data_IF_212631535020
#
_entry.id   IF_212631535020
#
_cell.length_a   1.000
_cell.length_b   1.000
_cell.length_c   1.000
_cell.angle_alpha   90.00
_cell.angle_beta   90.00
_cell.angle_gamma   90.00
#
_symmetry.space_group_name_H-M   'P 1'
#
loop_
_entity.id
_entity.type
_entity.pdbx_description
1 polymer ?
#
# COMPACT_ATOMS: atom_id res chain seq x y z
N UNK A 1 27.08 84.69 7.81
CA UNK A 1 27.80 82.91 8.00
C UNK A 1 26.02 81.98 7.79
N UNK A 2 26.29 81.30 6.51
CA UNK A 2 25.56 80.00 6.34
C UNK A 2 23.68 80.11 6.04
N UNK A 3 23.58 80.82 5.48
CA UNK A 3 22.70 79.36 4.25
C UNK A 3 21.71 78.44 4.25
N UNK A 4 20.49 78.53 3.43
CA UNK A 4 19.15 77.43 3.08
C UNK A 4 19.85 76.49 2.03
N UNK A 5 19.28 75.53 2.26
CA UNK A 5 19.61 74.59 1.11
C UNK A 5 17.95 73.80 1.14
N UNK A 6 17.21 74.32 -0.54
CA UNK A 6 16.33 73.32 -0.97
C UNK A 6 16.55 72.30 -1.81
N UNK A 7 16.21 71.00 -1.80
CA UNK A 7 16.07 70.05 -2.17
C UNK A 7 15.14 69.32 -2.38
N UNK A 8 14.17 68.30 -3.45
CA UNK A 8 14.24 68.62 -4.47
C UNK A 8 13.32 67.34 -5.19
N UNK A 9 12.39 68.06 -5.67
CA UNK A 9 11.06 66.88 -6.61
C UNK A 9 11.93 65.85 -7.25
N UNK A 10 11.85 64.96 -7.55
CA UNK A 10 12.46 64.02 -8.59
C UNK A 10 10.96 63.18 -9.21
N UNK A 11 10.61 63.48 -10.39
CA UNK A 11 9.87 62.93 -10.99
C UNK A 11 10.45 62.06 -12.03
N UNK A 12 10.73 60.73 -12.07
CA UNK A 12 10.83 59.47 -12.84
C UNK A 12 10.48 58.80 -12.98
N UNK A 13 9.67 58.59 -14.66
CA UNK A 13 9.64 57.22 -15.34
C UNK A 13 10.17 56.29 -14.57
N UNK A 14 9.10 54.93 -14.99
CA UNK A 14 8.70 53.59 -15.33
C UNK A 14 8.62 52.43 -14.19
N UNK A 15 7.34 52.50 -13.60
CA UNK A 15 6.55 51.34 -13.48
C UNK A 15 5.93 50.98 -14.24
N UNK A 16 6.48 50.01 -15.39
CA UNK A 16 5.34 49.62 -16.09
C UNK A 16 6.44 47.93 -16.45
N UNK A 17 7.18 47.47 -15.78
CA UNK A 17 7.53 45.86 -16.45
C UNK A 17 7.58 44.69 -15.38
N UNK A 18 7.05 44.63 -13.78
CA UNK A 18 7.27 43.70 -12.99
C UNK A 18 6.19 42.91 -13.53
N UNK A 19 7.10 41.75 -14.09
CA UNK A 19 5.83 40.53 -14.46
C UNK A 19 5.93 39.83 -12.87
N UNK A 20 4.44 39.61 -12.66
CA UNK A 20 4.55 38.71 -11.29
C UNK A 20 5.28 37.28 -11.56
N UNK A 21 5.54 37.39 -10.00
CA UNK A 21 6.53 36.18 -10.03
C UNK A 21 5.47 34.97 -10.10
N UNK A 22 6.12 34.17 -10.74
CA UNK A 22 5.19 32.78 -10.99
C UNK A 22 4.74 32.43 -9.31
N UNK A 23 3.66 31.34 -9.39
CA UNK A 23 3.59 30.96 -8.01
C UNK A 23 4.57 29.88 -7.94
N UNK A 24 5.24 29.56 -7.03
CA UNK A 24 6.51 27.98 -6.60
C UNK A 24 5.46 27.07 -6.91
N UNK A 25 6.16 26.31 -7.60
CA UNK A 25 4.94 24.71 -7.78
C UNK A 25 5.81 23.63 -6.48
N UNK A 26 6.94 24.07 -6.03
CA UNK A 26 7.27 23.51 -4.39
C UNK A 26 6.00 23.84 -3.04
N UNK A 27 5.59 25.11 -3.67
CA UNK A 27 4.91 25.64 -2.28
C UNK A 27 5.88 26.05 -1.25
N UNK A 28 5.34 25.70 0.11
CA UNK A 28 6.10 26.29 1.32
C UNK A 28 7.47 25.32 1.87
N UNK A 29 7.45 24.03 0.63
CA UNK A 29 8.21 22.94 1.00
C UNK A 29 9.59 23.40 0.45
N UNK A 30 9.22 24.13 -0.42
CA UNK A 30 10.63 25.29 -1.14
C UNK A 30 11.97 25.65 -0.69
N UNK A 31 11.08 26.10 0.71
CA UNK A 31 12.18 26.46 1.81
C UNK A 31 13.11 25.39 2.40
N UNK A 32 13.16 24.60 2.35
CA UNK A 32 13.90 23.07 2.56
C UNK A 32 14.87 22.94 1.62
N UNK A 33 14.66 23.47 -0.07
CA UNK A 33 15.25 22.75 -0.99
C UNK A 33 16.51 23.70 -1.29
N UNK A 34 17.41 23.27 -1.02
CA UNK A 34 18.93 24.03 -1.22
C UNK A 34 19.45 24.95 -2.12
N UNK A 35 18.64 25.89 -2.94
CA UNK A 35 19.15 26.56 -3.69
C UNK A 35 18.45 27.89 -3.73
N UNK A 36 18.97 28.51 -2.98
CA UNK A 36 18.79 30.25 -2.79
C UNK A 36 18.49 31.19 -3.89
N UNK A 37 18.89 30.55 -5.09
CA UNK A 37 18.49 31.28 -6.43
C UNK A 37 17.33 30.96 -7.08
N UNK A 38 16.46 29.89 -7.11
CA UNK A 38 15.19 29.68 -7.18
C UNK A 38 14.32 30.17 -6.31
N UNK A 39 14.45 30.05 -4.77
CA UNK A 39 13.60 30.87 -3.93
C UNK A 39 13.06 32.31 -3.99
N UNK A 40 14.61 32.74 -4.66
CA UNK A 40 13.92 34.43 -4.93
C UNK A 40 13.41 34.79 -6.61
N UNK A 41 13.00 33.61 -6.94
CA UNK A 41 12.32 33.66 -8.31
C UNK A 41 10.98 33.91 -8.09
N UNK A 42 10.13 33.24 -7.08
CA UNK A 42 8.78 32.96 -7.13
C UNK A 42 7.96 33.34 -5.77
N UNK A 43 6.71 33.53 -5.65
CA UNK A 43 6.15 33.77 -4.80
C UNK A 43 5.92 32.08 -3.93
N UNK A 44 5.90 32.19 -2.36
CA UNK A 44 5.48 31.63 -1.63
C UNK A 44 4.50 31.93 -1.25
N UNK A 45 3.45 31.23 -0.41
CA UNK A 45 2.73 31.81 1.00
C UNK A 45 3.00 31.49 2.08
N UNK A 46 2.90 32.80 2.66
CA UNK A 46 3.35 33.21 3.80
C UNK A 46 2.79 32.29 5.25
N UNK A 47 3.70 31.58 5.53
CA UNK A 47 3.57 31.02 6.51
C UNK A 47 2.60 31.91 7.92
N UNK A 48 1.68 31.65 8.13
CA UNK A 48 0.87 32.04 9.41
C UNK A 48 1.49 31.36 10.92
N UNK A 49 2.49 32.28 11.19
CA UNK A 49 3.05 31.80 12.95
C UNK A 49 2.36 32.15 13.77
N UNK A 50 1.18 31.22 14.16
CA UNK A 50 0.44 31.82 15.24
C UNK A 50 1.16 31.31 16.59
N UNK A 51 2.19 31.93 17.06
CA UNK A 51 3.04 31.85 18.94
C UNK A 51 1.82 32.60 19.55
N UNK A 52 0.89 31.73 20.50
CA UNK A 52 0.67 31.95 21.87
C UNK A 52 1.28 31.73 22.71
N UNK A 53 2.27 33.05 23.21
CA UNK A 53 2.90 33.22 24.41
C UNK A 53 1.77 32.80 25.86
N UNK A 54 2.55 31.54 26.35
CA UNK A 54 1.93 31.44 28.12
C UNK A 54 2.40 32.68 29.05
N UNK A 55 1.62 33.08 29.59
CA UNK A 55 1.39 34.06 30.77
C UNK A 55 0.41 33.80 31.29
N UNK A 56 1.00 33.53 33.07
CA UNK A 56 1.09 33.54 34.29
C UNK A 56 0.04 34.39 34.73
N UNK A 57 -1.03 34.25 35.35
CA UNK A 57 -1.12 34.99 37.02
C UNK A 57 -2.38 34.31 37.65
N UNK A 58 -1.75 33.90 38.79
CA UNK A 58 -2.23 33.52 39.99
C UNK A 58 -3.35 34.88 40.48
N UNK A 59 -4.18 34.52 41.18
CA UNK A 59 -4.76 35.20 42.13
C UNK A 59 -6.67 35.56 42.29
N UNK A 60 -6.85 34.14 43.54
CA UNK A 60 -7.72 34.78 44.51
C UNK A 60 -9.11 34.69 43.99
N UNK A 61 -9.86 33.74 44.68
CA UNK A 61 -11.15 33.78 45.75
C UNK A 61 -12.16 33.76 45.73
N UNK A 62 -13.53 33.26 46.77
CA UNK A 62 -14.63 32.69 47.25
C UNK A 62 -15.73 32.55 46.50
N UNK A 63 -15.71 31.25 46.49
CA UNK A 63 -16.91 30.60 47.92
C UNK A 63 -18.57 31.08 47.29
N UNK A 64 -19.07 30.12 47.22
CA UNK A 64 -20.50 30.26 48.05
C UNK A 64 -21.23 28.89 47.75
N UNK A 65 -21.75 27.72 48.24
CA UNK A 65 -22.85 27.26 48.49
C UNK A 65 -24.03 26.92 47.14
N UNK A 66 -23.81 25.40 47.41
CA UNK A 66 -25.12 24.87 47.55
C UNK A 66 -26.64 24.93 46.21
N UNK A 67 -27.21 24.15 45.59
CA UNK A 67 -28.04 22.81 46.35
C UNK A 67 -28.90 22.03 45.40
N UNK A 68 -28.58 20.64 45.64
CA UNK A 68 -29.82 19.76 45.76
C UNK A 68 -30.77 19.17 44.23
N UNK A 69 -30.42 18.53 43.88
CA UNK A 69 -31.44 17.29 43.19
C UNK A 69 -32.39 17.58 43.13
N UNK A 70 -32.93 17.27 41.58
CA UNK A 70 -34.82 16.15 41.92
C UNK A 70 -34.33 15.59 40.60
N UNK A 71 -35.14 13.94 40.66
CA UNK A 71 -35.17 13.19 39.95
C UNK A 71 -36.64 13.43 39.34
N UNK A 72 -37.05 12.99 38.01
CA UNK A 72 -38.56 12.50 37.57
C UNK A 72 -37.96 11.56 36.18
N UNK A 73 -38.39 10.45 36.01
CA UNK A 73 -39.32 9.88 35.82
C UNK A 73 -39.94 9.59 34.42
N UNK A 74 -40.08 8.75 33.62
CA UNK A 74 -40.53 7.67 33.11
C UNK A 74 -41.72 8.44 32.05
N UNK A 75 -42.10 7.96 30.66
CA UNK A 75 -43.40 7.43 30.10
C UNK A 75 -43.01 6.69 29.14
N UNK A 76 -42.87 5.44 29.68
CA UNK A 76 -43.32 5.02 27.86
C UNK A 76 -45.00 5.15 27.17
N UNK A 77 -44.78 4.53 26.20
CA UNK A 77 -46.27 4.09 26.01
C UNK A 77 -46.15 3.32 24.66
N UNK A 78 -46.78 2.28 24.72
CA UNK A 78 -47.19 1.35 23.60
C UNK A 78 -48.43 1.45 22.53
N UNK A 79 -48.40 0.96 21.67
CA UNK A 79 -49.22 0.80 20.79
C UNK A 79 -49.08 1.03 18.99
N UNK A 80 -49.20 0.13 18.10
CA UNK A 80 -50.22 -1.06 18.28
C UNK A 80 -50.02 -1.18 16.42
N UNK A 81 -50.14 -2.78 15.98
CA UNK A 81 -50.20 -3.18 15.14
C UNK A 81 -51.19 -2.69 13.69
N UNK A 82 -50.98 -3.09 12.65
CA UNK A 82 -51.49 -3.26 11.91
C UNK A 82 -51.02 -3.76 10.50
N UNK A 83 -52.14 -5.27 9.85
CA UNK A 83 -51.40 -6.47 9.00
C UNK A 83 -51.78 -5.93 7.50
N UNK A 84 -51.64 -6.33 6.35
CA UNK A 84 -51.69 -6.77 5.18
C UNK A 84 -51.87 -5.58 4.09
N UNK A 85 -50.90 -6.11 2.77
CA UNK A 85 -51.39 -6.50 1.64
C UNK A 85 -50.39 -7.44 0.75
N UNK A 86 -50.56 -8.17 0.07
CA UNK A 86 -49.60 -8.59 -1.12
C UNK A 86 -50.51 -7.94 -2.42
N UNK A 87 -49.28 -7.97 -3.18
CA UNK A 87 -49.82 -8.02 -4.83
C UNK A 87 -48.37 -8.69 -5.21
N UNK A 88 -49.08 -9.79 -5.89
CA UNK A 88 -48.59 -11.09 -6.64
C UNK A 88 -48.27 -10.19 -8.14
N UNK A 89 -47.16 -10.75 -8.56
CA UNK A 89 -47.15 -10.38 -10.00
C UNK A 89 -46.25 -11.53 -10.63
N UNK A 90 -46.96 -12.47 -11.24
CA UNK A 90 -46.40 -13.86 -11.94
C UNK A 90 -45.92 -13.12 -13.35
N UNK A 91 -44.72 -13.71 -14.01
CA UNK A 91 -44.66 -13.91 -15.61
C UNK A 91 -43.21 -13.65 -15.82
N UNK A 92 -42.43 -14.24 -16.52
CA UNK A 92 -41.19 -14.19 -17.23
C UNK A 92 -40.17 -15.11 -17.14
N UNK A 93 -40.37 -16.26 -17.41
CA UNK A 93 -39.30 -17.32 -18.02
C UNK A 93 -38.67 -17.39 -19.33
N UNK A 94 -37.41 -16.64 -19.41
CA UNK A 94 -36.48 -16.57 -20.12
C UNK A 94 -35.43 -17.58 -19.76
N UNK A 95 -35.21 -18.74 -20.88
CA UNK A 95 -34.14 -19.62 -20.48
C UNK A 95 -33.34 -19.48 -21.52
N UNK A 96 -32.40 -18.30 -21.01
CA UNK A 96 -30.73 -18.24 -21.72
C UNK A 96 -29.80 -19.57 -21.82
N UNK A 97 -29.19 -20.07 -22.73
CA UNK A 97 -28.37 -20.88 -23.20
C UNK A 97 -27.16 -20.66 -22.20
N UNK A 98 -26.77 -21.38 -21.40
CA UNK A 98 -25.13 -21.43 -20.74
C UNK A 98 -24.04 -21.67 -22.08
N UNK A 99 -23.38 -20.51 -22.36
CA UNK A 99 -22.10 -20.77 -23.42
C UNK A 99 -21.24 -21.36 -22.65
N UNK A 100 -21.14 -22.62 -22.98
CA UNK A 100 -19.76 -24.04 -22.77
C UNK A 100 -18.69 -23.19 -22.84
N UNK A 101 -17.98 -22.01 -23.32
CA UNK A 101 -16.66 -21.27 -23.79
C UNK A 101 -16.32 -20.77 -22.31
N UNK A 102 -17.61 -19.77 -21.58
CA UNK A 102 -17.26 -19.38 -20.20
C UNK A 102 -16.21 -20.30 -19.31
N UNK A 103 -16.80 -21.30 -19.16
CA UNK A 103 -16.30 -22.51 -18.01
C UNK A 103 -14.68 -22.65 -18.49
N UNK A 104 -14.38 -22.49 -19.39
CA UNK A 104 -12.95 -23.07 -20.35
C UNK A 104 -11.80 -21.96 -19.79
N UNK A 105 -11.93 -20.51 -19.78
CA UNK A 105 -11.17 -19.73 -19.25
C UNK A 105 -11.21 -19.69 -17.79
N UNK A 106 -11.89 -19.70 -17.25
CA UNK A 106 -12.06 -19.86 -15.85
C UNK A 106 -11.21 -20.75 -15.51
N UNK A 107 -11.47 -22.05 -15.42
CA UNK A 107 -10.81 -22.78 -15.47
C UNK A 107 -9.17 -23.25 -15.71
N UNK A 108 -8.90 -22.73 -16.89
CA UNK A 108 -7.30 -22.66 -17.41
C UNK A 108 -6.57 -21.77 -16.79
N UNK A 109 -7.32 -20.40 -16.20
CA UNK A 109 -6.64 -19.80 -14.80
C UNK A 109 -6.19 -20.51 -13.54
N UNK A 110 -7.23 -21.07 -13.22
CA UNK A 110 -7.55 -21.99 -12.03
C UNK A 110 -5.98 -23.04 -12.08
N UNK A 111 -6.56 -23.59 -12.82
CA UNK A 111 -5.31 -24.80 -13.22
C UNK A 111 -3.87 -24.00 -13.42
N UNK A 112 -3.51 -23.25 -14.25
CA UNK A 112 -2.31 -22.53 -14.26
C UNK A 112 -1.83 -21.95 -12.97
N UNK A 113 -2.87 -21.50 -11.32
CA UNK A 113 -2.40 -21.69 -10.42
C UNK A 113 -1.99 -22.46 -9.73
N UNK A 114 -2.70 -23.59 -9.73
CA UNK A 114 -2.26 -25.27 -9.33
C UNK A 114 -0.86 -25.81 -10.19
N UNK A 115 -0.12 -25.17 -11.25
CA UNK A 115 0.47 -26.21 -11.57
C UNK A 115 2.19 -25.61 -11.92
N UNK A 116 2.12 -24.32 -11.35
CA UNK A 116 3.61 -23.57 -11.65
C UNK A 116 4.62 -24.33 -10.48
N UNK A 117 5.31 -24.95 -11.10
CA UNK A 117 7.18 -25.77 -10.74
C UNK A 117 8.02 -24.77 -10.93
N UNK A 118 8.83 -24.33 -9.71
CA UNK A 118 10.06 -23.16 -10.42
C UNK A 118 11.08 -23.83 -11.73
N UNK A 119 11.31 -22.64 -12.29
CA UNK A 119 12.02 -23.17 -13.50
C UNK A 119 13.44 -24.37 -12.77
N UNK A 120 13.30 -25.87 -13.15
CA UNK A 120 14.43 -26.03 -13.19
C UNK A 120 15.48 -25.78 -14.24
N UNK A 121 16.71 -25.17 -13.51
CA UNK A 121 18.11 -24.88 -13.77
C UNK A 121 18.65 -26.29 -14.07
N UNK A 122 18.53 -27.18 -15.29
CA UNK A 122 19.26 -28.40 -14.87
C UNK A 122 20.61 -27.82 -15.58
N UNK A 123 22.03 -27.57 -14.47
CA UNK A 123 23.02 -27.88 -15.20
C UNK A 123 23.82 -28.92 -15.24
N UNK A 124 24.65 -29.72 -15.96
CA UNK A 124 24.80 -30.79 -16.42
C UNK A 124 25.89 -31.44 -15.01
N UNK A 125 26.02 -32.63 -14.25
CA UNK A 125 26.87 -32.87 -13.87
C UNK A 125 28.63 -33.06 -14.47
N UNK A 126 29.35 -32.26 -13.87
CA UNK A 126 31.18 -32.75 -13.94
C UNK A 126 31.11 -34.23 -14.26
N UNK A 127 31.82 -34.84 -15.47
CA UNK A 127 32.32 -35.90 -15.62
C UNK A 127 33.84 -36.33 -14.87
N UNK A 128 34.25 -35.28 -14.04
CA UNK A 128 35.45 -35.02 -13.73
C UNK A 128 35.62 -34.86 -12.23
N UNK A 129 34.71 -34.83 -11.73
CA UNK A 129 34.53 -35.55 -10.37
C UNK A 129 35.74 -34.10 -9.35
N UNK A 130 35.77 -34.30 -8.15
CA UNK A 130 36.18 -33.23 -7.48
C UNK A 130 37.78 -32.68 -7.77
N UNK A 131 38.38 -33.26 -9.00
CA UNK A 131 39.44 -32.85 -9.39
C UNK A 131 39.22 -31.99 -10.64
N UNK A 132 38.65 -31.43 -10.68
CA UNK A 132 38.66 -30.23 -11.55
C UNK A 132 39.13 -29.40 -11.39
N UNK A 133 39.77 -28.70 -10.07
CA UNK A 133 40.16 -27.74 -9.76
C UNK A 133 41.78 -27.64 -10.24
N UNK A 134 42.38 -28.92 -10.32
CA UNK A 134 43.69 -28.48 -11.09
C UNK A 134 44.18 -28.18 -12.88
N UNK A 135 43.38 -28.26 -13.60
CA UNK A 135 43.23 -27.93 -14.74
C UNK A 135 42.77 -26.49 -15.34
N UNK A 136 43.77 -25.83 -15.73
CA UNK A 136 44.17 -24.14 -16.50
C UNK A 136 42.84 -23.43 -17.24
N UNK A 137 41.43 -23.87 -17.00
CA UNK A 137 40.34 -23.26 -17.42
C UNK A 137 39.13 -22.50 -16.64
N UNK A 138 39.48 -21.47 -16.07
CA UNK A 138 38.40 -21.15 -15.43
C UNK A 138 36.80 -21.47 -15.73
N UNK A 139 36.85 -20.83 -17.11
CA UNK A 139 35.61 -21.06 -17.84
C UNK A 139 34.58 -21.96 -17.56
N UNK A 140 35.80 -23.21 -17.82
CA UNK A 140 34.67 -24.12 -17.11
C UNK A 140 34.04 -24.55 -16.16
N UNK A 141 34.86 -23.95 -14.53
CA UNK A 141 34.03 -24.23 -13.64
C UNK A 141 32.69 -23.68 -13.10
N UNK A 142 32.43 -22.54 -13.92
CA UNK A 142 30.96 -22.13 -14.02
C UNK A 142 29.88 -22.42 -14.52
N UNK A 143 30.42 -23.38 -15.08
CA UNK A 143 29.02 -24.08 -16.05
C UNK A 143 28.44 -25.51 -15.25
N UNK A 144 28.78 -25.98 -14.48
CA UNK A 144 28.44 -27.53 -13.97
C UNK A 144 28.59 -27.31 -12.29
N UNK A 145 27.69 -28.02 -11.98
CA UNK A 145 27.42 -29.00 -10.49
C UNK A 145 28.95 -29.50 -9.88
N UNK A 146 29.09 -29.14 -8.52
CA UNK A 146 30.24 -30.24 -8.22
C UNK A 146 30.09 -30.69 -6.60
N UNK A 147 29.69 -31.89 -6.27
CA UNK A 147 29.22 -32.50 -4.60
C UNK A 147 30.34 -31.76 -4.04
N UNK A 148 29.88 -31.60 -2.87
CA UNK A 148 30.83 -31.26 -1.34
C UNK A 148 30.97 -32.71 -0.70
N UNK A 149 32.49 -32.23 -0.53
CA UNK A 149 32.95 -32.93 0.63
C UNK A 149 32.55 -32.68 1.99
N UNK A 150 31.86 -34.10 2.38
CA UNK A 150 31.68 -34.34 3.98
C UNK A 150 33.10 -34.44 4.62
N UNK A 151 33.59 -33.85 5.59
CA UNK A 151 34.24 -34.76 6.97
C UNK A 151 33.45 -34.11 8.02
N UNK A 152 33.91 -35.33 8.75
CA UNK A 152 33.61 -35.54 9.79
C UNK A 152 34.91 -35.36 11.30
N UNK A 153 34.64 -34.70 11.86
CA UNK A 153 35.18 -35.17 13.36
C UNK A 153 35.36 -34.15 14.41
N UNK A 154 34.87 -34.63 15.59
CA UNK A 154 35.15 -34.04 17.33
C UNK A 154 35.51 -32.77 17.27
N UNK A 155 34.91 -32.64 18.79
CA UNK A 155 35.40 -31.29 19.83
C UNK A 155 36.72 -31.65 20.12
N UNK A 156 36.77 -30.34 20.50
CA UNK A 156 37.69 -30.02 22.44
C UNK A 156 38.12 -28.60 21.90
N UNK A 157 37.86 -27.65 23.30
CA UNK A 157 37.90 -26.08 23.70
C UNK A 157 38.73 -25.85 23.88
N UNK A 158 39.58 -24.82 23.87
CA UNK A 158 39.64 -23.61 24.95
C UNK A 158 40.43 -22.29 24.38
N UNK A 159 40.26 -21.53 25.45
CA UNK A 159 40.35 -19.75 25.20
C UNK A 159 41.19 -19.49 25.18
N UNK A 160 41.11 -17.71 24.37
CA UNK A 160 41.94 -16.59 24.87
C UNK A 160 42.22 -15.58 23.68
N UNK A 161 41.84 -14.71 23.56
CA UNK A 161 42.35 -13.11 23.05
C UNK A 161 43.00 -12.93 21.95
N UNK A 162 42.71 -11.87 21.21
CA UNK A 162 43.23 -10.65 20.46
C UNK A 162 43.36 -10.14 18.64
N UNK A 163 42.87 -9.96 17.90
CA UNK A 163 43.20 -8.70 16.87
C UNK A 163 43.24 -8.99 15.92
N UNK A 164 42.75 -8.07 15.18
CA UNK A 164 42.91 -7.70 13.75
C UNK A 164 42.16 -8.31 12.47
N UNK A 165 41.83 -7.55 11.90
CA UNK A 165 40.92 -7.02 10.20
C UNK A 165 41.11 -8.29 9.31
N UNK A 166 39.97 -8.93 8.33
CA UNK A 166 39.71 -8.53 7.49
C UNK A 166 38.07 -9.26 6.85
N UNK A 167 38.24 -8.23 5.74
CA UNK A 167 36.80 -8.92 5.11
C UNK A 167 36.64 -10.27 4.69
N UNK A 168 35.16 -10.89 4.80
CA UNK A 168 34.65 -12.35 4.79
C UNK A 168 33.20 -11.54 4.81
N UNK A 169 32.68 -11.15 3.16
CA UNK A 169 31.23 -11.30 2.46
C UNK A 169 31.22 -12.60 2.49
N UNK A 170 30.80 -13.77 2.76
CA UNK A 170 30.85 -15.26 2.51
C UNK A 170 28.89 -15.21 2.86
N UNK A 171 28.40 -15.52 1.99
CA UNK A 171 26.88 -15.95 1.94
C UNK A 171 26.61 -16.98 2.76
N UNK A 172 26.28 -16.99 4.20
CA UNK A 172 25.75 -17.77 4.92
C UNK A 172 24.27 -18.05 4.39
N UNK A 173 24.60 -19.09 3.51
CA UNK A 173 22.83 -19.76 3.15
C UNK A 173 21.83 -19.91 4.72
N UNK A 174 21.00 -19.48 5.20
CA UNK A 174 20.41 -19.47 6.50
C UNK A 174 19.25 -20.83 5.69
N UNK A 175 19.92 -21.89 6.41
CA UNK A 175 18.76 -23.23 6.27
C UNK A 175 17.14 -21.94 6.58
N UNK A 176 16.03 -22.14 5.35
CA UNK A 176 14.96 -22.09 5.21
C UNK A 176 13.75 -22.72 6.56
N UNK A 177 14.22 -22.01 7.84
CA UNK A 177 13.08 -22.63 8.78
C UNK A 177 11.67 -21.94 8.17
N UNK A 178 11.38 -22.63 7.08
CA UNK A 178 9.76 -21.90 6.73
C UNK A 178 8.61 -22.73 7.99
N UNK A 179 8.72 -21.17 8.87
CA UNK A 179 7.38 -21.26 10.10
C UNK A 179 5.89 -21.49 8.99
N UNK A 180 5.36 -22.32 9.80
CA UNK A 180 4.04 -22.94 9.51
C UNK A 180 3.26 -21.74 9.12
N UNK A 181 3.19 -20.52 9.67
CA UNK A 181 2.45 -19.44 9.28
C UNK A 181 3.01 -18.40 8.22
N UNK A 182 3.72 -18.82 7.14
CA UNK A 182 4.48 -18.45 6.55
C UNK A 182 3.41 -18.97 5.43
N UNK A 183 3.77 -20.50 5.70
CA UNK A 183 2.74 -21.58 4.16
C UNK A 183 1.28 -20.68 4.47
N UNK A 184 0.87 -20.76 5.66
CA UNK A 184 -0.68 -20.33 5.85
C UNK A 184 -0.73 -19.38 5.04
N UNK A 185 -0.03 -18.44 5.16
CA UNK A 185 -0.74 -16.56 4.59
C UNK A 185 -0.51 -16.73 3.18
N UNK A 186 0.32 -17.43 2.53
CA UNK A 186 0.59 -17.86 1.03
C UNK A 186 -0.70 -18.45 0.23
N UNK A 187 -1.24 -19.33 1.18
CA UNK A 187 -2.41 -19.99 0.54
C UNK A 187 -3.45 -19.32 1.29
N UNK A 188 -3.69 -18.59 2.24
CA UNK A 188 -4.35 -17.71 2.20
C UNK A 188 -4.89 -16.35 1.31
N UNK A 189 -3.30 -15.97 0.57
CA UNK A 189 -3.39 -15.03 -0.72
C UNK A 189 -3.68 -15.34 -2.19
N UNK A 190 -3.50 -16.98 -2.17
CA UNK A 190 -3.97 -17.77 -3.21
C UNK A 190 -5.68 -17.62 -3.06
N UNK A 191 -5.88 -17.92 -2.31
CA UNK A 191 -7.37 -18.11 -2.18
C UNK A 191 -8.20 -16.67 -2.70
N UNK A 192 -7.73 -15.85 -1.45
CA UNK A 192 -7.92 -14.64 -1.61
C UNK A 192 -7.99 -13.90 -2.44
N UNK A 193 -6.73 -14.20 -2.87
CA UNK A 193 -6.56 -13.15 -4.91
C UNK A 193 -7.49 -14.01 -5.43
N UNK A 194 -7.95 -15.23 -6.00
CA UNK A 194 -8.88 -16.31 -6.71
C UNK A 194 -10.48 -15.16 -6.75
N UNK A 195 -10.42 -15.11 -5.61
CA UNK A 195 -11.68 -14.62 -4.79
C UNK A 195 -12.02 -13.31 -5.46
N UNK A 196 -11.46 -12.19 -5.72
CA UNK A 196 -11.05 -10.76 -5.65
C UNK A 196 -11.13 -11.20 -7.10
N UNK A 197 -10.09 -11.84 -8.03
CA UNK A 197 -9.94 -11.45 -9.11
C UNK A 197 -11.24 -12.29 -9.93
N UNK A 198 -12.37 -13.28 -9.60
CA UNK A 198 -13.46 -13.54 -10.13
C UNK A 198 -14.46 -12.41 -10.13
N UNK A 199 -14.60 -11.37 -9.37
CA UNK A 199 -15.28 -10.45 -9.11
C UNK A 199 -14.95 -9.29 -9.90
N UNK A 200 -13.82 -9.19 -10.03
CA UNK A 200 -13.40 -7.92 -11.12
C UNK A 200 -14.37 -8.28 -12.37
N UNK A 201 -14.79 -7.11 -13.23
CA UNK A 201 -15.07 -6.92 -14.55
C UNK A 201 -14.20 -7.65 -15.66
N UNK A 202 -15.17 -8.30 -16.36
CA UNK A 202 -14.09 -9.44 -17.34
C UNK A 202 -12.81 -8.56 -18.13
N UNK A 203 -13.51 -7.22 -18.06
CA UNK A 203 -12.31 -6.26 -18.56
C UNK A 203 -11.02 -6.07 -18.22
N UNK A 204 -11.54 -5.73 -16.44
CA UNK A 204 -10.17 -5.42 -15.48
C UNK A 204 -9.14 -7.27 -15.32
N UNK A 205 -10.16 -8.27 -15.79
CA UNK A 205 -9.22 -9.21 -15.87
C UNK A 205 -8.41 -9.75 -16.52
N UNK A 206 -9.12 -9.11 -17.66
CA UNK A 206 -8.17 -9.06 -19.18
C UNK A 206 -7.39 -8.36 -19.29
N UNK A 207 -7.24 -6.84 -18.58
CA UNK A 207 -6.72 -6.24 -18.38
C UNK A 207 -4.95 -6.27 -17.67
N UNK A 208 -5.33 -6.92 -16.88
CA UNK A 208 -4.30 -7.47 -15.64
C UNK A 208 -3.57 -8.69 -16.28
N UNK A 209 -4.55 -9.46 -17.03
CA UNK A 209 -3.75 -10.51 -18.02
C UNK A 209 -2.49 -10.50 -18.58
N UNK A 210 -3.14 -9.50 -19.36
CA UNK A 210 -2.47 -8.77 -20.42
C UNK A 210 -1.39 -7.78 -19.93
N UNK A 211 -1.06 -7.37 -18.38
CA UNK A 211 -0.29 -6.49 -18.09
C UNK A 211 1.17 -6.72 -18.86
N UNK A 212 1.64 -5.32 -18.74
CA UNK A 212 3.05 -5.78 -18.83
C UNK A 212 4.24 -5.81 -18.02
N UNK A 213 5.24 -6.26 -17.47
CA UNK A 213 6.34 -6.54 -16.69
C UNK A 213 6.65 -5.48 -15.91
N UNK A 214 6.55 -4.65 -16.62
CA UNK A 214 7.35 -2.86 -16.08
C UNK A 214 6.09 -1.97 -15.74
N UNK A 215 4.61 -2.54 -16.08
CA UNK A 215 3.36 -1.95 -15.14
C UNK A 215 3.88 -1.97 -14.16
N UNK A 216 4.05 -3.15 -12.96
CA UNK A 216 4.19 -2.82 -11.87
C UNK A 216 5.69 -2.38 -10.83
N UNK A 217 5.85 -1.88 -10.32
CA UNK A 217 6.92 -1.39 -9.74
C UNK A 217 7.55 -1.93 -8.06
N UNK A 218 8.08 -2.78 -7.87
CA UNK A 218 8.34 -3.00 -6.41
C UNK A 218 9.31 -2.68 -6.02
N UNK A 219 9.49 -1.86 -4.84
CA UNK A 219 10.65 -0.77 -4.26
C UNK A 219 11.02 -1.83 -2.84
N UNK A 220 12.04 -2.89 -2.64
CA UNK A 220 11.63 -3.79 -1.13
C UNK A 220 11.62 -2.56 -0.09
N UNK A 221 11.93 -3.15 0.54
CA UNK A 221 11.84 -2.76 2.36
C UNK A 221 12.27 -3.18 3.42
N UNK A 222 12.07 -3.07 4.26
CA UNK A 222 12.42 -4.03 5.14
C UNK A 222 11.65 -4.74 6.23
N UNK A 223 10.94 -4.76 5.93
CA UNK A 223 9.35 -5.80 6.60
C UNK A 223 8.67 -5.98 5.65
N UNK A 224 8.03 -5.61 4.71
CA UNK A 224 6.87 -5.75 4.16
C UNK A 224 7.42 -6.32 2.89
N UNK A 225 6.86 -7.65 2.34
CA UNK A 225 7.06 -8.08 1.10
C UNK A 225 6.11 -8.02 0.34
N UNK A 226 5.17 -7.02 -0.50
CA UNK A 226 4.20 -7.21 -1.58
C UNK A 226 4.59 -8.21 -2.63
N UNK A 227 6.16 -8.11 -2.96
CA UNK A 227 6.10 -9.03 -4.17
C UNK A 227 5.65 -10.32 -4.29
N UNK A 228 5.94 -10.94 -2.59
CA UNK A 228 5.52 -12.38 -2.43
C UNK A 228 3.68 -12.35 -2.38
N UNK A 229 3.11 -10.93 -2.36
CA UNK A 229 1.58 -11.19 -2.04
C UNK A 229 1.26 -10.78 -3.67
N UNK A 230 1.61 -10.66 -4.58
CA UNK A 230 1.95 -9.94 -5.86
C UNK A 230 2.06 -11.30 -6.84
N UNK A 231 2.79 -12.11 -6.23
CA UNK A 231 3.48 -13.27 -6.80
C UNK A 231 2.13 -14.12 -6.73
N UNK A 232 1.40 -14.42 -5.73
CA UNK A 232 0.13 -15.22 -5.09
C UNK A 232 -1.37 -14.63 -5.95
N UNK A 233 -0.92 -13.47 -6.18
CA UNK A 233 -2.09 -12.98 -6.86
C UNK A 233 -1.74 -13.36 -8.44
N UNK A 234 -0.64 -13.56 -8.75
CA UNK A 234 -0.55 -14.18 -10.48
C UNK A 234 -0.02 -12.47 -11.29
N UNK A 235 0.51 -11.49 -10.60
CA UNK A 235 0.39 -9.72 -11.15
C UNK A 235 1.81 -10.01 -11.23
N UNK A 236 2.16 -9.53 -12.83
CA UNK A 236 3.54 -9.45 -13.03
C UNK A 236 4.17 -7.70 -12.22
N UNK A 237 5.45 -8.19 -12.00
CA UNK A 237 6.20 -7.05 -11.29
C UNK A 237 7.44 -7.06 -12.24
N UNK A 238 8.22 -5.83 -11.76
CA UNK A 238 9.86 -5.62 -11.61
C UNK A 238 10.56 -5.07 -10.27
N UNK A 239 11.68 -5.33 -9.93
CA UNK A 239 12.35 -5.00 -8.72
C UNK A 239 12.79 -4.15 -8.92
N UNK A 240 12.87 -2.74 -8.05
CA UNK A 240 13.86 -1.86 -8.65
C UNK A 240 14.36 -1.38 -6.94
N UNK A 241 15.57 -1.82 -6.70
CA UNK A 241 16.31 -1.27 -5.37
C UNK A 241 16.23 0.40 -5.07
N UNK A 242 16.35 0.84 -3.85
CA UNK A 242 15.81 2.71 -3.34
C UNK A 242 17.24 3.15 -4.13
N UNK A 243 18.24 2.32 -4.07
CA UNK A 243 19.09 3.28 -4.86
C UNK A 243 19.41 3.83 -6.15
N UNK A 244 18.46 3.12 -7.24
CA UNK A 244 18.64 2.51 -8.42
C UNK A 244 17.20 3.74 -8.88
N UNK A 245 16.47 4.17 -8.13
CA UNK A 245 15.30 5.01 -8.65
C UNK A 245 15.63 6.26 -9.13
N UNK A 246 16.83 7.05 -8.34
CA UNK A 246 17.13 7.87 -8.72
C UNK A 246 17.66 8.11 -10.75
N UNK A 247 18.08 7.26 -10.84
CA UNK A 247 18.20 6.84 -12.54
C UNK A 247 17.01 6.49 -13.09
N UNK A 248 16.67 5.69 -12.39
CA UNK A 248 15.11 4.48 -12.72
C UNK A 248 14.48 5.43 -13.89
N UNK A 249 14.35 5.27 -15.38
CA UNK A 249 13.28 5.69 -16.41
C UNK A 249 11.76 5.78 -16.07
N UNK A 250 11.31 6.50 -15.05
CA UNK A 250 9.97 5.74 -15.32
C UNK A 250 8.96 5.89 -16.02
N UNK A 251 7.78 5.17 -16.02
CA UNK A 251 6.94 5.86 -17.14
C UNK A 251 5.20 6.10 -16.51
N UNK A 252 4.53 7.10 -17.02
CA UNK A 252 3.15 7.11 -16.27
C UNK A 252 2.22 6.06 -15.95
N UNK A 253 2.41 5.51 -16.79
CA UNK A 253 1.81 3.86 -16.83
C UNK A 253 1.40 3.30 -15.68
N UNK A 254 3.13 3.64 -14.87
CA UNK A 254 3.62 2.27 -13.95
C UNK A 254 2.65 2.73 -12.45
N UNK A 255 2.50 1.48 -11.98
CA UNK A 255 2.41 1.80 -10.42
C UNK A 255 3.46 1.20 -9.58
N UNK A 256 4.22 2.56 -8.61
CA UNK A 256 5.34 1.66 -8.18
C UNK A 256 4.33 1.55 -6.68
N UNK A 257 4.86 -0.15 -6.00
CA UNK A 257 5.10 -0.24 -4.53
C UNK A 257 6.51 0.17 -4.05
N UNK A 258 6.40 0.55 -2.81
CA UNK A 258 7.27 1.04 -2.04
C UNK A 258 6.71 0.73 -0.81
N UNK A 259 7.41 -0.31 -0.28
CA UNK A 259 7.53 -1.13 0.99
C UNK A 259 8.17 -0.21 1.97
N UNK A 260 7.54 -0.84 3.21
CA UNK A 260 8.10 0.08 4.66
C UNK A 260 9.71 0.35 4.52
N UNK A 261 10.14 1.56 4.30
CA UNK A 261 11.23 1.84 4.17
C UNK A 261 11.72 2.54 5.13
N UNK A 262 12.81 2.28 6.35
CA UNK A 262 14.12 2.83 6.86
C UNK A 262 14.28 3.72 6.72
N UNK A 263 15.28 3.24 5.62
CA UNK A 263 16.83 4.17 4.90
C UNK A 263 16.47 4.72 3.74
N UNK A 264 15.50 5.23 3.16
CA UNK A 264 14.94 5.84 1.60
C UNK A 264 15.75 6.93 1.25
N UNK A 265 16.83 6.94 0.29
CA UNK A 265 17.10 8.25 0.34
C UNK A 265 16.26 9.69 -0.59
N UNK A 266 16.45 10.60 0.13
CA UNK A 266 16.10 11.62 0.03
C UNK A 266 15.88 12.27 -1.10
N UNK A 267 16.67 11.87 -2.09
CA UNK A 267 16.80 12.67 -3.59
C UNK A 267 15.76 11.42 -4.26
N UNK A 268 15.45 10.36 -4.10
CA UNK A 268 14.59 9.24 -4.60
C UNK A 268 13.43 9.92 -4.22
N UNK A 269 13.38 9.83 -3.23
CA UNK A 269 12.12 10.55 -2.59
C UNK A 269 11.79 11.74 -3.48
N UNK A 270 12.30 12.72 -3.50
CA UNK A 270 12.20 13.79 -4.48
C UNK A 270 11.74 13.45 -5.76
N UNK A 271 12.14 12.55 -6.65
CA UNK A 271 12.44 12.31 -8.27
C UNK A 271 11.00 11.86 -8.07
N UNK A 272 10.89 10.63 -7.21
CA UNK A 272 9.22 10.05 -7.19
C UNK A 272 8.12 11.39 -7.37
N UNK A 273 8.51 12.01 -6.59
CA UNK A 273 7.30 13.57 -6.47
C UNK A 273 7.07 13.83 -8.15
N UNK A 274 8.65 14.15 -8.51
CA UNK A 274 8.72 14.64 -9.97
C UNK A 274 7.96 13.61 -11.07
N UNK A 275 7.80 12.66 -10.41
CA UNK A 275 7.36 11.35 -11.84
C UNK A 275 5.80 10.90 -11.58
N UNK A 276 5.55 11.45 -10.20
CA UNK A 276 3.67 11.40 -9.71
C UNK A 276 3.14 12.58 -10.28
N UNK A 277 3.86 13.68 -10.18
CA UNK A 277 3.57 15.15 -11.04
C UNK A 277 3.37 14.95 -12.77
N UNK A 278 3.57 13.73 -13.31
CA UNK A 278 3.82 13.46 -14.40
C UNK A 278 3.17 12.15 -14.94
N UNK A 279 2.35 11.74 -13.87
CA UNK A 279 0.76 10.73 -14.12
C UNK A 279 1.74 9.25 -13.27
N UNK A 280 2.94 9.57 -12.85
CA UNK A 280 2.76 7.40 -11.75
C UNK A 280 2.36 7.84 -10.47
N UNK A 281 1.80 6.42 -10.08
CA UNK A 281 0.60 6.30 -9.20
C UNK A 281 1.81 5.06 -8.60
N UNK A 282 1.87 6.29 -7.00
CA UNK A 282 2.81 5.38 -5.84
C UNK A 282 2.10 4.89 -4.71
N UNK A 283 2.61 3.80 -4.53
CA UNK A 283 1.28 3.22 -3.39
C UNK A 283 2.26 2.56 -2.37
N UNK A 284 2.56 3.25 -1.13
CA UNK A 284 3.45 3.29 -0.05
C UNK A 284 2.77 2.97 1.46
N UNK A 285 3.47 1.56 1.89
CA UNK A 285 3.35 1.34 2.97
C UNK A 285 3.97 1.81 4.66
N UNK A 286 3.63 1.77 5.51
CA UNK A 286 3.92 1.91 7.14
C UNK A 286 5.16 2.95 6.99
N UNK A 287 6.29 2.44 7.53
CA UNK A 287 7.31 3.64 7.49
C UNK A 287 8.10 4.93 6.23
N UNK A 288 7.39 4.28 5.10
CA UNK A 288 7.16 5.18 3.83
C UNK A 288 6.65 6.48 4.04
N UNK A 289 5.81 6.46 4.82
CA UNK A 289 5.14 8.02 5.84
C UNK A 289 6.23 8.68 5.89
N UNK A 290 7.15 8.55 6.90
CA UNK A 290 7.67 9.13 7.14
C UNK A 290 9.08 9.35 6.42
N UNK A 291 9.68 8.36 5.78
CA UNK A 291 11.40 8.47 4.97
C UNK A 291 10.95 8.48 3.32
N UNK A 292 9.61 8.70 2.83
CA UNK A 292 9.04 8.88 1.45
C UNK A 292 8.44 10.26 1.46
N UNK A 293 7.33 9.85 2.29
CA UNK A 293 5.91 11.14 2.08
C UNK A 293 6.28 12.13 2.56
N UNK A 294 6.45 12.23 3.82
CA UNK A 294 6.97 13.19 4.43
C UNK A 294 8.60 14.19 3.94
N UNK A 295 9.07 13.51 3.26
CA UNK A 295 9.81 13.78 2.71
C UNK A 295 9.89 14.99 1.14
N UNK A 296 8.82 14.18 0.42
CA UNK A 296 8.53 14.21 -0.87
C UNK A 296 7.04 14.94 -1.01
N UNK A 297 6.13 14.93 -0.02
CA UNK A 297 4.73 15.18 -0.03
C UNK A 297 3.85 15.88 1.44
N UNK A 298 5.23 16.12 2.17
CA UNK A 298 5.17 16.90 3.40
C UNK A 298 3.54 18.12 3.72
N UNK A 299 3.13 18.49 2.17
CA UNK A 299 1.99 19.46 2.66
C UNK A 299 0.48 18.62 2.64
N UNK A 300 0.84 17.23 2.28
CA UNK A 300 -0.26 16.26 2.46
C UNK A 300 -0.91 15.51 3.52
N UNK A 301 0.42 14.66 3.63
CA UNK A 301 0.20 14.08 4.96
C UNK A 301 1.91 13.86 5.66
N UNK A 302 1.74 13.59 7.01
CA UNK A 302 2.93 12.83 7.91
C UNK A 302 2.52 12.34 9.15
N UNK A 303 3.64 11.64 9.33
CA UNK A 303 3.64 11.18 10.91
C UNK A 303 3.00 11.41 12.04
N UNK A 304 2.23 11.11 12.71
CA UNK A 304 1.75 12.24 14.00
C UNK A 304 2.28 12.31 14.84
N UNK A 305 4.01 11.68 14.95
CA UNK A 305 4.08 10.99 15.78
C UNK A 305 4.47 9.98 17.27
N UNK A 306 3.73 9.54 16.90
CA UNK A 306 3.07 8.37 17.72
C UNK A 306 3.31 6.83 16.80
N UNK A 307 3.74 5.97 17.82
CA UNK A 307 3.70 4.13 17.14
C UNK A 307 2.68 3.60 17.83
N UNK A 308 2.15 2.49 16.87
CA UNK A 308 1.10 1.41 16.74
C UNK A 308 1.84 0.07 17.95
N UNK A 309 0.55 -0.54 18.82
CA UNK A 309 1.40 -1.65 19.37
C UNK A 309 1.20 -2.88 17.94
N UNK A 310 1.78 -3.47 18.86
CA UNK A 310 1.52 -5.22 18.09
C UNK A 310 -0.32 -5.46 17.89
N UNK A 311 -1.29 -4.91 17.32
CA UNK A 311 -2.64 -5.19 17.24
C UNK A 311 -3.29 -5.29 16.05
N UNK A 312 -4.69 -6.34 15.98
CA UNK A 312 -5.25 -5.84 14.98
C UNK A 312 -6.40 -4.81 15.14
N UNK A 313 -6.94 -4.34 14.06
CA UNK A 313 -7.98 -2.94 14.21
C UNK A 313 -8.61 -3.56 13.09
N UNK A 314 -10.53 -3.04 13.76
CA UNK A 314 -11.51 -3.19 13.05
C UNK A 314 -11.05 -2.17 11.92
N UNK A 315 -11.37 -2.25 10.69
CA UNK A 315 -11.21 -1.23 9.61
C UNK A 315 -12.91 -1.32 8.81
N UNK A 316 -13.08 0.40 8.54
CA UNK A 316 -14.51 0.95 7.84
C UNK A 316 -13.89 1.36 6.75
N UNK A 317 -14.79 1.14 5.40
CA UNK A 317 -14.60 1.73 4.26
C UNK A 317 -15.33 2.77 4.25
N UNK A 318 -15.15 3.95 3.68
CA UNK A 318 -15.26 5.64 4.31
C UNK A 318 -15.95 5.72 2.43
N UNK A 319 -15.44 5.73 1.35
CA UNK A 319 -16.59 5.60 0.00
C UNK A 319 -16.51 4.26 -0.56
N UNK A 320 -17.36 3.55 -0.29
CA UNK A 320 -17.25 1.64 -0.66
C UNK A 320 -17.81 1.77 -2.06
N UNK A 321 -17.97 3.00 -3.01
CA UNK A 321 -18.03 3.02 -4.62
C UNK A 321 -16.53 4.18 -5.18
N UNK A 322 -15.87 3.79 -4.03
CA UNK A 322 -14.32 4.58 -4.42
C UNK A 322 -13.57 3.43 -5.03
N UNK A 323 -13.17 3.87 -6.32
CA UNK A 323 -12.60 3.10 -7.38
C UNK A 323 -11.67 1.69 -6.79
N UNK A 324 -10.81 2.69 -6.02
CA UNK A 324 -10.04 1.64 -5.08
C UNK A 324 -10.21 0.93 -4.16
N UNK A 325 -11.73 0.83 -3.22
CA UNK A 325 -12.01 0.22 -2.51
C UNK A 325 -13.16 -0.25 -3.02
N UNK A 326 -13.47 -0.37 -4.11
CA UNK A 326 -14.94 -1.15 -4.53
C UNK A 326 -14.64 -2.48 -4.85
N UNK A 327 -16.25 -3.08 -3.71
CA UNK A 327 -15.88 -4.45 -3.49
C UNK A 327 -15.12 -4.79 -2.66
N UNK A 328 -14.27 -3.99 -1.89
CA UNK A 328 -13.64 -4.43 -0.60
C UNK A 328 -14.23 -5.08 0.41
N UNK A 329 -15.07 -4.57 0.62
CA UNK A 329 -16.12 -5.59 2.25
C UNK A 329 -17.34 -5.99 0.87
N UNK A 330 -16.57 -7.74 1.45
CA UNK A 330 -18.00 -8.41 1.21
C UNK A 330 -19.41 -8.41 1.95
N UNK A 331 -20.21 -8.18 1.12
CA UNK A 331 -22.05 -8.12 1.47
C UNK A 331 -22.17 -9.61 2.74
N UNK A 332 -20.71 -10.09 3.23
CA UNK A 332 -21.21 -10.83 4.67
C UNK A 332 -21.98 -10.24 5.45
N UNK A 333 -23.06 -9.35 5.66
CA UNK A 333 -23.86 -9.05 7.10
C UNK A 333 -23.07 -9.00 8.39
N UNK A 334 -22.27 -7.97 8.89
CA UNK A 334 -21.38 -8.11 10.01
C UNK A 334 -19.70 -8.92 9.93
N UNK A 335 -19.24 -8.36 8.38
CA UNK A 335 -17.95 -8.73 8.14
C UNK A 335 -16.68 -8.92 9.36
N UNK A 336 -16.76 -6.96 9.49
CA UNK A 336 -15.89 -6.84 10.71
C UNK A 336 -14.55 -7.05 9.75
N UNK A 337 -14.22 -6.81 9.23
CA UNK A 337 -12.72 -6.59 8.25
C UNK A 337 -11.69 -6.26 9.30
N UNK A 338 -10.75 -6.82 9.84
CA UNK A 338 -9.47 -6.31 10.61
C UNK A 338 -8.16 -6.71 9.80
N UNK A 339 -7.44 -5.61 10.01
CA UNK A 339 -6.17 -5.36 9.87
C UNK A 339 -4.87 -5.55 10.76
N UNK A 340 -3.87 -5.84 10.32
CA UNK A 340 -2.64 -6.22 11.79
C UNK A 340 -2.28 -5.00 11.20
N UNK A 341 -1.65 -4.20 12.28
CA UNK A 341 -0.76 -3.16 12.97
C UNK A 341 0.54 -4.00 13.52
N UNK A 342 1.40 -3.73 12.72
CA UNK A 342 2.83 -4.37 13.58
C UNK A 342 2.98 -3.11 14.56
N UNK A 343 3.96 -3.40 15.36
CA UNK A 343 4.76 -2.66 16.70
C UNK A 343 5.54 -1.45 16.00
N UNK A 344 5.41 -0.41 16.20
CA UNK A 344 6.10 0.82 15.12
C UNK A 344 5.43 1.04 13.88
N UNK A 345 4.30 0.74 13.59
CA UNK A 345 3.61 1.22 12.44
C UNK A 345 3.75 2.70 12.82
N UNK A 346 3.35 3.35 11.80
CA UNK A 346 3.13 4.68 11.97
C UNK A 346 1.62 5.59 11.31
N UNK A 347 1.14 6.25 12.41
CA UNK A 347 -0.10 6.72 12.25
C UNK A 347 -0.44 7.94 11.34
N UNK A 348 -0.86 8.30 10.78
CA UNK A 348 -1.14 9.57 9.72
C UNK A 348 -1.79 10.40 10.23
N UNK A 349 -0.79 11.61 9.98
CA UNK A 349 -1.89 12.65 10.37
C UNK A 349 -2.05 13.51 9.14
N UNK A 350 -2.96 14.06 8.65
CA UNK A 350 -3.64 14.57 7.13
C UNK A 350 -3.46 16.44 7.58
N UNK A 351 -2.24 16.78 7.03
CA UNK A 351 -1.85 17.91 6.75
C UNK A 351 -2.70 19.12 5.92
N UNK A 352 -3.27 18.27 4.93
CA UNK A 352 -4.45 19.07 3.76
C UNK A 352 -5.21 17.91 3.73
N UNK A 353 -6.10 18.76 4.29
CA UNK A 353 -8.14 18.13 4.52
C UNK A 353 -8.63 18.06 3.02
N UNK A 354 -8.35 18.79 2.64
CA UNK A 354 -9.06 19.24 1.48
C UNK A 354 -8.66 18.66 0.27
N UNK A 355 -7.23 17.79 0.17
CA UNK A 355 -6.82 17.15 -1.14
C UNK A 355 -6.79 15.91 -0.46
N UNK A 356 -6.61 15.69 0.31
CA UNK A 356 -6.16 14.12 1.14
C UNK A 356 -8.04 13.22 1.08
N UNK A 357 -8.17 12.33 0.55
CA UNK A 357 -8.87 11.73 0.78
C UNK A 357 -8.57 9.98 2.29
N UNK A 358 -9.27 9.86 3.05
CA UNK A 358 -9.18 8.67 3.76
C UNK A 358 -10.24 7.38 3.10
N UNK A 359 -9.56 6.78 2.79
CA UNK A 359 -10.26 5.35 1.86
C UNK A 359 -11.11 4.26 3.05
N UNK A 360 -9.90 3.98 3.77
CA UNK A 360 -10.23 3.09 4.85
C UNK A 360 -9.88 3.90 6.22
N UNK A 361 -10.22 4.15 7.42
CA UNK A 361 -10.54 4.46 8.71
C UNK A 361 -10.91 3.11 9.84
N UNK A 362 -10.33 2.91 10.74
CA UNK A 362 -10.39 2.35 12.28
C UNK A 362 -10.44 3.60 13.54
N UNK A 363 -11.96 3.33 14.24
CA UNK A 363 -12.09 4.06 15.58
C UNK A 363 -11.12 3.49 16.12
N UNK A 364 -10.69 2.21 16.07
CA UNK A 364 -9.28 1.49 17.50
C UNK A 364 -8.52 2.57 17.31
N UNK A 365 -7.61 2.86 16.28
CA UNK A 365 -6.56 3.85 15.85
C UNK A 365 -6.85 5.35 16.05
N UNK A 366 -8.40 5.67 16.10
CA UNK A 366 -8.37 7.26 16.63
C UNK A 366 -8.57 7.03 18.28
N UNK A 367 -9.26 6.27 18.85
CA UNK A 367 -9.22 6.45 20.37
C UNK A 367 -7.98 6.54 21.30
N UNK A 368 -6.76 5.01 20.20
CA UNK A 368 -5.34 4.99 20.88
C UNK A 368 -4.64 5.94 20.74
N UNK A 369 -4.60 6.68 19.34
CA UNK A 369 -3.35 7.16 18.60
C UNK A 369 -3.59 8.38 17.66
N UNK A 370 -5.31 8.77 18.43
CA UNK A 370 -5.43 10.19 17.32
C UNK A 370 -5.35 10.36 16.24
N UNK A 371 -5.12 9.55 15.66
CA UNK A 371 -4.95 8.97 14.04
C UNK A 371 -6.04 8.14 13.26
N UNK A 372 -7.09 8.39 12.53
CA UNK A 372 -8.35 7.30 12.31
C UNK A 372 -8.34 6.32 11.08
N UNK A 373 -7.64 7.21 10.33
CA UNK A 373 -6.82 6.95 9.21
C UNK A 373 -6.17 6.21 9.02
N UNK A 374 -6.49 4.81 8.32
CA UNK A 374 -5.78 3.21 7.66
C UNK A 374 -4.87 3.61 6.19
N UNK A 375 -6.00 3.94 5.56
CA UNK A 375 -5.91 4.56 3.82
C UNK A 375 -5.95 5.52 3.54
N UNK A 376 -5.11 6.41 3.31
CA UNK A 376 -5.16 7.61 2.39
C UNK A 376 -4.82 7.51 1.01
N UNK A 377 -5.48 8.66 0.12
CA UNK A 377 -4.98 8.86 -1.61
C UNK A 377 -5.34 10.12 -1.21
N UNK A 378 -4.07 10.53 -2.29
CA UNK A 378 -4.42 12.17 -3.03
C UNK A 378 -4.08 12.17 -4.96
N UNK A 379 -4.32 13.11 -5.24
CA UNK A 379 -3.15 13.38 -6.40
C UNK A 379 -2.21 14.45 -6.42
N UNK A 380 -1.73 14.47 -7.41
CA UNK A 380 -0.57 15.24 -7.20
C UNK A 380 0.06 15.40 -8.66
N UNK A 381 -0.42 16.68 -9.15
CA UNK A 381 -0.21 16.46 -10.49
C UNK A 381 -1.34 16.01 -11.14
N UNK A 382 -0.24 14.88 -12.37
CA UNK A 382 -0.71 14.09 -13.14
C UNK A 382 -1.42 12.61 -12.07
N UNK A 383 -0.83 12.47 -11.66
CA UNK A 383 -0.36 11.24 -10.79
C UNK A 383 -1.17 11.01 -9.46
N UNK A 384 -0.81 9.99 -8.64
CA UNK A 384 -1.72 9.60 -7.78
C UNK A 384 -0.57 8.90 -6.57
N UNK A 385 -1.02 9.20 -5.35
CA UNK A 385 -0.14 8.97 -4.32
C UNK A 385 -1.49 8.18 -2.85
N UNK A 386 -0.83 6.65 -3.09
CA UNK A 386 -1.85 6.22 -2.12
C UNK A 386 -0.76 5.28 -0.94
N UNK A 387 -1.42 5.47 0.57
CA UNK A 387 -0.57 5.09 1.94
C UNK A 387 -1.43 4.43 2.68
N UNK A 388 -1.11 3.25 3.14
CA UNK A 388 -1.11 2.67 3.71
C UNK A 388 -0.45 2.48 5.66
N UNK A 389 -0.98 2.58 6.51
CA UNK A 389 -0.26 2.42 8.12
C UNK A 389 0.57 0.83 8.06
N UNK A 390 -0.74 -0.05 7.72
CA UNK A 390 -0.38 -1.75 7.77
C UNK A 390 0.60 -2.28 6.74
N UNK A 391 1.24 -3.19 6.34
CA UNK A 391 2.03 -4.18 5.67
C UNK A 391 1.13 -4.83 4.54
N UNK A 392 1.27 -5.21 3.82
CA UNK A 392 0.56 -6.19 2.56
C UNK A 392 1.25 -7.55 3.07
N UNK A 393 2.09 -8.07 2.99
CA UNK A 393 2.45 -9.51 3.04
C UNK A 393 2.32 -9.73 4.84
N UNK A 394 2.71 -9.16 5.73
CA UNK A 394 2.39 -9.22 7.17
C UNK A 394 0.86 -8.46 7.69
N UNK A 395 0.56 -9.87 7.08
CA UNK A 395 -1.41 -9.55 7.83
C UNK A 395 -1.87 -10.68 9.09
N UNK A 396 -2.12 -10.30 9.68
CA UNK A 396 -2.15 -11.33 10.60
C UNK A 396 -3.74 -11.06 10.87
N UNK A 397 -4.21 -11.95 11.41
CA UNK A 397 -6.29 -11.95 11.64
C UNK A 397 -6.24 -12.35 12.98
N UNK A 398 -6.55 -11.41 14.04
CA UNK A 398 -7.23 -11.94 15.43
C UNK A 398 -8.80 -12.82 15.02
N UNK A 399 -8.68 -13.72 16.31
CA UNK A 399 -9.69 -14.66 15.88
C UNK A 399 -10.97 -13.64 17.24
N UNK A 400 -11.04 -12.88 17.06
CA UNK A 400 -11.69 -11.86 18.67
C UNK A 400 -13.06 -11.93 18.77
N UNK A 401 -13.64 -12.76 17.39
CA UNK A 401 -15.29 -12.88 17.65
C UNK A 401 -15.07 -14.46 17.31
N UNK A 402 -16.34 -15.25 17.34
CA UNK A 402 -16.65 -16.48 16.92
C UNK A 402 -16.06 -16.67 15.39
N UNK A 403 -16.82 -15.82 14.92
CA UNK A 403 -17.18 -16.17 13.32
C UNK A 403 -15.90 -15.41 12.88
N UNK A 404 -14.75 -15.31 13.18
CA UNK A 404 -13.43 -15.20 12.62
C UNK A 404 -12.65 -16.45 13.06
N UNK A 405 -12.87 -16.85 13.89
CA UNK A 405 -12.75 -18.24 14.25
C UNK A 405 -13.22 -19.41 13.37
N UNK A 406 -14.38 -19.45 13.00
CA UNK A 406 -14.67 -20.12 11.59
C UNK A 406 -13.85 -20.63 10.76
N UNK A 407 -14.19 -21.58 9.87
CA UNK A 407 -13.26 -21.98 9.07
C UNK A 407 -13.69 -21.44 7.40
N UNK A 408 -12.76 -21.60 7.08
CA UNK A 408 -12.58 -20.92 5.30
C UNK A 408 -13.64 -21.23 4.78
N UNK A 409 -13.84 -22.42 4.57
CA UNK A 409 -15.21 -23.06 3.62
C UNK A 409 -16.75 -21.87 4.56
N UNK A 410 -16.95 -21.54 5.63
CA UNK A 410 -18.20 -21.09 6.05
C UNK A 410 -17.57 -19.26 5.31
N UNK A 411 -16.26 -18.62 5.25
CA UNK A 411 -16.21 -17.69 4.20
C UNK A 411 -16.52 -17.62 2.88
N UNK A 412 -16.08 -18.72 2.54
CA UNK A 412 -17.08 -19.08 1.17
C UNK A 412 -18.45 -19.18 0.73
N UNK A 413 -19.11 -19.88 2.27
CA UNK A 413 -20.31 -19.89 2.10
C UNK A 413 -21.22 -18.20 2.02
N UNK A 414 -20.84 -17.81 3.21
CA UNK A 414 -21.08 -15.94 3.15
C UNK A 414 -21.26 -15.09 2.09
N UNK A 415 -20.36 -15.18 1.52
CA UNK A 415 -19.95 -14.82 0.55
C UNK A 415 -20.55 -15.51 -1.19
N UNK A 416 -21.38 -16.30 -1.22
CA UNK A 416 -21.88 -17.27 -2.29
C UNK A 416 -20.75 -17.44 -3.16
N UNK A 417 -19.48 -18.22 -2.97
CA UNK A 417 -18.76 -17.98 -3.84
C UNK A 417 -19.13 -19.04 -4.94
N UNK A 418 -18.70 -19.04 -5.69
CA UNK A 418 -18.53 -20.11 -7.34
C UNK A 418 -18.05 -21.81 -6.70
N UNK A 419 -18.55 -22.54 -7.62
CA UNK A 419 -18.04 -23.93 -7.20
C UNK A 419 -16.18 -24.20 -7.04
N UNK A 420 -15.78 -23.41 -7.92
CA UNK A 420 -14.36 -23.11 -8.85
C UNK A 420 -13.75 -22.88 -7.23
N UNK A 421 -14.19 -21.59 -6.10
CA UNK A 421 -13.31 -21.18 -5.35
C UNK A 421 -13.57 -22.41 -4.02
N UNK A 422 -14.78 -22.52 -4.18
CA UNK A 422 -15.16 -23.62 -2.82
C UNK A 422 -14.03 -25.26 -3.36
N UNK A 423 -13.76 -25.39 -4.06
CA UNK A 423 -12.95 -26.16 -4.27
C UNK A 423 -11.57 -26.21 -4.04
N UNK A 424 -11.06 -24.46 -4.43
CA UNK A 424 -9.48 -24.19 -4.04
C UNK A 424 -10.04 -24.04 -2.34
N UNK A 425 -11.26 -24.18 -1.58
CA UNK A 425 -10.77 -23.62 -0.50
C UNK A 425 -10.92 -25.15 0.24
N UNK A 426 -11.78 -25.86 -0.08
CA UNK A 426 -11.54 -27.15 0.18
C UNK A 426 -10.03 -27.82 0.18
N UNK A 427 -9.48 -27.80 -0.72
CA UNK A 427 -8.14 -28.44 -1.23
C UNK A 427 -7.04 -27.38 -0.16
N UNK A 428 -6.92 -26.62 -0.27
CA UNK A 428 -5.61 -25.61 0.27
C UNK A 428 -6.12 -24.72 1.64
N UNK A 429 -7.98 -24.32 1.80
CA UNK A 429 -8.01 -23.86 2.81
C UNK A 429 -8.03 -24.68 4.19
N UNK A 430 -7.80 -25.77 4.58
CA UNK A 430 -8.02 -26.81 5.73
C UNK A 430 -7.44 -25.96 6.83
N UNK A 431 -6.40 -25.70 7.04
CA UNK A 431 -6.06 -25.16 8.23
C UNK A 431 -6.36 -23.15 8.26
N UNK A 432 -7.32 -23.00 7.35
CA UNK A 432 -6.96 -21.19 7.17
C UNK A 432 -8.63 -20.92 7.73
N UNK A 433 -8.82 -19.71 8.86
CA UNK A 433 -9.98 -19.42 9.38
C UNK A 433 -10.30 -18.58 8.34
N UNK A 434 -11.77 -17.96 8.99
CA UNK A 434 -13.00 -17.09 8.47
C UNK A 434 -11.64 -15.43 8.01
N UNK A 435 -11.09 -15.05 8.83
CA UNK A 435 -10.42 -14.24 9.20
C UNK A 435 -9.23 -14.16 8.41
N UNK A 436 -8.45 -14.82 8.22
CA UNK A 436 -6.93 -15.11 7.27
C UNK A 436 -8.08 -14.74 5.55
N UNK A 437 -8.56 -15.69 5.46
CA UNK A 437 -9.57 -15.54 4.01
C UNK A 437 -9.78 -13.76 3.93
N UNK A 438 -10.44 -13.40 5.02
CA UNK A 438 -11.18 -12.22 4.77
C UNK A 438 -10.27 -10.89 4.42
N UNK A 439 -9.18 -11.14 5.61
CA UNK A 439 -8.24 -10.34 5.13
C UNK A 439 -6.97 -10.23 4.22
N UNK A 440 -6.85 -11.57 3.38
CA UNK A 440 -6.31 -11.98 2.13
C UNK A 440 -7.30 -11.70 0.77
N UNK A 441 -8.38 -11.63 0.85
CA UNK A 441 -9.39 -11.41 -0.02
C UNK A 441 -9.82 -9.85 -0.08
N UNK A 442 -9.67 -9.02 1.04
CA UNK A 442 -9.79 -7.84 1.23
C UNK A 442 -8.48 -6.89 0.68
N UNK A 443 -7.66 -7.49 1.27
CA UNK A 443 -6.02 -6.95 0.77
C UNK A 443 -6.15 -7.28 -0.97
N UNK A 444 -6.20 -8.62 -1.33
CA UNK A 444 -6.11 -8.74 -2.69
C UNK A 444 -7.12 -8.12 -3.51
N UNK A 445 -8.49 -7.38 -3.27
CA UNK A 445 -9.38 -6.62 -4.00
C UNK A 445 -8.78 -5.30 -4.19
N UNK A 446 -7.88 -4.89 -3.23
CA UNK A 446 -7.05 -3.41 -2.82
C UNK A 446 -6.27 -3.37 -4.54
N UNK A 447 -5.39 -4.17 -4.08
CA UNK A 447 -4.16 -4.55 -5.10
C UNK A 447 -5.05 -4.29 -6.39
N UNK A 448 -5.65 -5.21 -7.09
CA UNK A 448 -7.05 -5.82 -8.49
C UNK A 448 -7.29 -4.17 -8.55
N UNK A 449 -7.42 -3.25 -7.68
CA UNK A 449 -8.64 -2.52 -7.77
C UNK A 449 -7.20 -1.07 -8.11
N UNK A 450 -6.03 -1.12 -7.73
CA UNK A 450 -5.11 0.08 -7.88
C UNK A 450 -4.72 -0.32 -9.07
N UNK A 451 -4.07 -1.30 -9.51
CA UNK A 451 -3.40 -2.26 -10.64
C UNK A 451 -4.52 -1.53 -12.15
N UNK A 452 -6.10 -2.32 -11.88
CA UNK A 452 -6.56 -2.57 -12.98
C UNK A 452 -6.69 -0.61 -13.83
N UNK A 453 -7.18 -0.32 -12.39
CA UNK A 453 -7.50 1.01 -12.49
C UNK A 453 -6.31 1.94 -13.55
N UNK A 454 -5.35 1.73 -12.87
CA UNK A 454 -4.37 2.62 -13.50
C UNK A 454 -4.02 2.16 -14.47
N UNK A 455 -4.18 0.81 -15.56
CA UNK A 455 -3.81 -0.04 -16.95
C UNK A 455 -4.98 0.75 -17.40
N UNK A 456 -6.31 0.61 -16.93
CA UNK A 456 -7.74 1.50 -17.93
C UNK A 456 -7.31 2.57 -17.94
N UNK A 457 -6.84 3.55 -17.21
CA UNK A 457 -6.77 5.22 -17.47
C UNK A 457 -5.78 5.22 -17.83
N UNK A 458 -4.59 4.06 -18.52
CA UNK A 458 -3.84 4.76 -19.83
C UNK A 458 -4.38 4.21 -20.78
N UNK A 459 -4.78 3.23 -21.01
CA UNK A 459 -5.66 2.93 -22.26
C UNK A 459 -6.19 3.82 -23.16
N UNK A 460 -7.34 4.32 -22.07
CA UNK A 460 -8.14 5.27 -22.72
C UNK A 460 -7.24 6.78 -22.80
N UNK A 461 -6.60 6.71 -22.55
CA UNK A 461 -5.71 7.89 -22.69
C UNK A 461 -5.01 7.70 -24.36
N UNK A 462 -4.32 6.34 -24.19
CA UNK A 462 -3.76 6.19 -25.57
C UNK A 462 -4.58 6.01 -26.81
N UNK A 463 -5.94 5.69 -26.76
CA UNK A 463 -7.17 5.30 -27.39
C UNK A 463 -7.66 6.85 -28.33
N UNK A 464 -7.82 7.91 -26.97
CA UNK A 464 -8.38 9.15 -27.24
C UNK A 464 -7.20 10.41 -28.59
N UNK A 465 -5.86 9.86 -28.39
CA UNK A 465 -5.06 10.45 -28.85
C UNK A 465 -4.51 9.75 -30.26
N UNK A 466 -5.23 8.12 -30.60
CA UNK A 466 -5.44 8.23 -31.68
C UNK A 466 -6.23 8.15 -32.56
N UNK A 467 -7.50 8.38 -32.01
CA UNK A 467 -8.82 9.32 -32.71
C UNK A 467 -8.48 10.64 -33.44
N UNK A 468 -7.82 11.24 -32.44
CA UNK A 468 -7.36 12.62 -32.99
C UNK A 468 -6.44 12.37 -34.13
N UNK A 469 -5.82 11.91 -34.20
CA UNK A 469 -4.18 11.67 -35.63
C UNK A 469 -5.07 11.38 -36.89
N UNK A 470 -6.72 10.73 -36.67
CA UNK A 470 -7.62 9.83 -38.01
C UNK A 470 -8.31 11.56 -38.39
N UNK A 471 -8.38 12.56 -37.58
CA UNK A 471 -9.24 13.73 -37.83
C UNK A 471 -8.37 15.42 -39.00
N UNK A 472 -7.06 14.76 -38.59
CA UNK A 472 -6.19 16.14 -39.25
C UNK A 472 -5.76 15.48 -40.36
#
# INVERSE_FOLDING_TARGET
TTRNYSLNTWSGENASNVQPLKQCRYGASCYNQSDPTHCASFQHPTRTSSFVAAATNDTQSSNVNSNTARLSRIRTNHSGDDIEREHSIRGGMNSGRSNKQDETTIKSMLEDAVNVSPFSNTKKQCRHGASCHDQSDPTHCDRFQHPTRTSSFVAEATNDTQSSNTNLNTARSSRIHTNHGDDDMQKAYRIGGAIALERLSQQDQTTIKNMREDAVIVVPGTYDHIDQVLTKLNLKFSIVQQHELINYPFRAYQTVYINCASNFPKEAAHRLREFVDKGLHIITTDWALRNVLQVAFSDFVRHNGQSTRDEVVGIEVVDPNHPFVNGFVLAAKHAQPQWWLETGSHPIEIVNKEDVKVLIRSQALHDKYHSDAVIVTFDCGQGNVTHMISHFYLQRSETANTRHKMPAQQYAQDIKASDNITKLITKDGQNLNYAQIQSSSTSAQFIYNLVSNRLNSTNQSTSSTHSRKHFQ
#
